data_IF_935351300129
#
_entry.id   IF_935351300129
#
_cell.length_a   1.000
_cell.length_b   1.000
_cell.length_c   1.000
_cell.angle_alpha   90.00
_cell.angle_beta   90.00
_cell.angle_gamma   90.00
#
_symmetry.space_group_name_H-M   'P 1'
#
loop_
_entity.id
_entity.type
_entity.pdbx_description
1 polymer ?
#
# COMPACT_ATOMS: atom_id res chain seq x y z
N UNK A 1 3.12 -14.43 2.79
CA UNK A 1 3.40 -12.58 2.32
C UNK A 1 3.69 -11.59 3.36
N UNK A 2 3.14 -11.95 5.12
CA UNK A 2 3.50 -11.08 5.67
C UNK A 2 4.74 -10.82 5.80
N UNK A 3 6.13 -12.40 6.16
CA UNK A 3 7.53 -12.15 6.01
C UNK A 3 8.37 -11.53 4.72
N UNK A 4 7.61 -12.15 3.67
CA UNK A 4 8.37 -11.01 2.58
C UNK A 4 8.16 -9.94 2.54
N UNK A 5 6.63 -9.47 2.71
CA UNK A 5 6.46 -7.70 2.61
C UNK A 5 6.71 -7.00 3.96
N UNK A 6 7.36 -7.53 4.88
CA UNK A 6 7.82 -6.99 5.94
C UNK A 6 9.35 -6.97 5.65
N UNK A 7 10.13 -8.02 5.18
CA UNK A 7 11.86 -7.67 4.88
C UNK A 7 11.59 -6.86 3.46
N UNK A 8 10.60 -6.55 2.28
CA UNK A 8 10.50 -5.38 1.36
C UNK A 8 10.39 -4.04 2.15
N UNK A 9 9.35 -3.90 3.11
CA UNK A 9 9.04 -2.71 3.84
C UNK A 9 10.02 -2.26 4.46
N UNK A 10 10.94 -3.36 5.27
CA UNK A 10 12.55 -2.92 5.62
C UNK A 10 13.67 -2.74 5.10
N UNK A 11 13.58 -3.29 4.03
CA UNK A 11 14.61 -2.85 3.26
C UNK A 11 14.95 -1.51 2.21
N UNK A 12 13.74 -1.44 2.33
CA UNK A 12 13.26 -0.07 1.65
C UNK A 12 13.58 0.62 2.86
N UNK A 13 13.29 1.02 3.76
CA UNK A 13 13.37 1.71 4.74
C UNK A 13 14.89 1.86 5.37
N UNK A 14 15.85 0.92 4.80
CA UNK A 14 17.07 0.79 5.04
C UNK A 14 18.14 1.40 3.62
N UNK A 15 17.10 1.06 2.58
CA UNK A 15 18.14 1.74 1.47
C UNK A 15 19.68 2.97 1.44
N UNK A 16 18.44 4.05 1.77
CA UNK A 16 18.77 5.51 1.92
C UNK A 16 19.72 5.40 3.23
N UNK A 17 19.34 4.68 4.15
CA UNK A 17 20.56 4.86 5.44
C UNK A 17 21.76 4.53 4.85
N UNK A 18 21.83 3.15 4.36
CA UNK A 18 23.13 2.47 3.25
C UNK A 18 23.82 3.51 2.36
N UNK A 19 22.97 4.27 1.60
CA UNK A 19 23.65 4.90 0.34
C UNK A 19 24.25 6.02 0.79
N UNK A 20 23.65 6.48 2.05
CA UNK A 20 24.30 7.34 3.05
C UNK A 20 26.04 7.24 3.10
N UNK A 21 25.65 5.71 3.97
CA UNK A 21 26.90 5.86 4.61
C UNK A 21 27.90 5.19 3.96
N UNK A 22 27.62 4.57 2.87
CA UNK A 22 28.61 4.02 1.60
C UNK A 22 28.85 5.10 0.52
N UNK A 23 28.31 5.98 0.53
CA UNK A 23 28.75 7.55 -0.23
C UNK A 23 27.95 7.22 -1.80
N UNK A 24 27.44 6.28 -1.99
CA UNK A 24 26.73 6.18 -3.22
C UNK A 24 24.69 6.29 -3.26
N UNK A 25 24.82 7.45 -2.69
CA UNK A 25 23.72 8.47 -3.24
C UNK A 25 23.80 9.74 -3.98
N UNK A 26 22.93 8.75 -4.94
CA UNK A 26 22.77 9.77 -6.43
C UNK A 26 20.94 9.83 -6.71
N UNK A 27 20.67 10.68 -7.50
CA UNK A 27 19.64 10.90 -8.61
C UNK A 27 19.15 9.14 -8.94
N UNK A 28 19.74 8.64 -9.34
CA UNK A 28 19.45 7.28 -10.09
C UNK A 28 19.19 6.44 -9.11
N UNK A 29 19.58 6.27 -7.65
CA UNK A 29 19.49 5.34 -6.53
C UNK A 29 18.04 5.74 -6.71
N UNK A 30 18.09 6.80 -6.04
CA UNK A 30 16.51 8.03 -5.77
C UNK A 30 15.52 7.39 -6.84
N UNK A 31 15.82 7.59 -8.05
CA UNK A 31 14.48 7.47 -9.15
C UNK A 31 14.43 5.89 -8.99
N UNK A 32 15.37 4.88 -8.54
CA UNK A 32 14.82 3.46 -9.18
C UNK A 32 14.26 3.07 -7.36
N UNK A 33 14.09 3.62 -6.41
CA UNK A 33 13.90 3.52 -5.17
C UNK A 33 12.23 3.93 -5.24
N UNK A 34 12.24 5.11 -5.21
CA UNK A 34 10.53 5.66 -5.60
C UNK A 34 10.20 5.00 -6.77
N UNK A 35 10.80 4.47 -8.03
CA UNK A 35 10.14 3.81 -9.57
C UNK A 35 9.52 2.49 -9.05
N UNK A 36 10.15 1.44 -7.75
CA UNK A 36 9.70 0.70 -7.31
C UNK A 36 8.48 0.64 -6.55
N UNK A 37 8.94 1.79 -5.79
CA UNK A 37 7.71 2.28 -4.99
C UNK A 37 6.31 2.20 -5.40
N UNK A 38 6.00 2.72 -6.72
CA UNK A 38 5.08 3.46 -7.44
C UNK A 38 4.53 1.92 -8.07
N UNK A 39 5.72 1.31 -8.09
CA UNK A 39 5.50 0.23 -9.37
C UNK A 39 4.50 -1.00 -8.59
N UNK A 40 4.96 -0.86 -7.21
CA UNK A 40 4.74 -2.29 -6.40
C UNK A 40 3.03 -1.85 -5.43
N UNK A 41 2.66 -0.48 -5.57
CA UNK A 41 1.71 -0.22 -4.99
C UNK A 41 0.11 -0.74 -5.72
N UNK A 42 0.21 -1.02 -6.96
CA UNK A 42 -0.75 -2.18 -7.62
C UNK A 42 -0.97 -3.07 -7.21
N UNK A 43 0.15 -3.92 -7.52
CA UNK A 43 -0.34 -5.68 -6.57
C UNK A 43 0.01 -5.89 -5.51
N UNK A 44 0.23 -4.94 -4.82
CA UNK A 44 -0.19 -5.17 -3.27
C UNK A 44 -1.27 -4.58 -2.56
N UNK A 45 -2.26 -3.00 -3.34
CA UNK A 45 -3.58 -2.97 -3.56
C UNK A 45 -4.21 -4.14 -3.85
N UNK A 46 -4.17 -4.61 -5.19
CA UNK A 46 -4.60 -6.22 -5.43
C UNK A 46 -4.84 -7.55 -4.06
N UNK A 47 -3.62 -7.76 -3.68
CA UNK A 47 -3.42 -8.36 -2.86
C UNK A 47 -4.17 -8.01 -1.14
N UNK A 48 -4.24 -7.24 -1.14
CA UNK A 48 -5.03 -6.44 -0.17
C UNK A 48 -6.53 -7.02 -0.08
N UNK A 49 -7.27 -6.30 -1.31
CA UNK A 49 -8.52 -6.61 -1.64
C UNK A 49 -9.01 -7.94 -1.72
N UNK A 50 -7.87 -8.39 -2.22
CA UNK A 50 -8.04 -10.30 -2.64
C UNK A 50 -7.67 -10.79 -1.39
N UNK A 51 -7.42 -10.28 -0.23
CA UNK A 51 -7.16 -11.17 1.11
C UNK A 51 -8.51 -10.86 2.10
N UNK A 52 -9.33 -9.82 1.72
CA UNK A 52 -10.34 -9.39 2.70
C UNK A 52 -11.34 -9.74 1.66
N UNK A 53 -11.61 -9.46 0.89
CA UNK A 53 -13.18 -9.65 -0.09
C UNK A 53 -13.07 -11.32 -0.85
N UNK A 54 -13.44 -12.12 -0.30
CA UNK A 54 -13.76 -12.93 -1.14
C UNK A 54 -14.88 -13.86 -1.40
N UNK A 55 -15.70 -14.24 -2.65
CA UNK A 55 -16.71 -14.26 -2.88
C UNK A 55 -17.54 -13.21 -2.98
N UNK A 56 -18.94 -13.34 -2.27
CA UNK A 56 -20.29 -12.83 -1.98
C UNK A 56 -19.50 -11.13 -1.07
N UNK A 57 -18.04 -11.57 -0.32
CA UNK A 57 -18.07 -10.57 0.71
C UNK A 57 -17.15 -9.68 -0.35
N UNK A 58 -16.65 -9.87 -1.86
CA UNK A 58 -16.00 -8.99 -2.08
C UNK A 58 -16.60 -7.87 -2.52
N UNK A 59 -15.61 -6.22 -2.61
CA UNK A 59 -16.03 -5.14 -3.42
C UNK A 59 -16.08 -5.54 -5.51
N UNK A 60 -17.29 -5.26 -5.82
CA UNK A 60 -17.30 -5.12 -7.37
C UNK A 60 -15.89 -4.63 -7.80
N UNK A 61 -16.03 -5.10 -9.04
CA UNK A 61 -14.60 -5.13 -9.77
C UNK A 61 -14.14 -3.58 -10.37
N UNK A 62 -14.96 -3.24 -10.22
CA UNK A 62 -15.49 -1.65 -11.06
C UNK A 62 -15.04 -0.69 -10.00
N UNK A 63 -14.77 -0.63 -8.39
CA UNK A 63 -15.02 -0.24 -7.46
C UNK A 63 -13.64 -0.31 -7.16
N UNK A 64 -12.93 -1.39 -7.38
CA UNK A 64 -11.62 -1.74 -7.21
C UNK A 64 -10.48 -0.82 -8.21
N UNK A 65 -10.87 -1.14 -9.19
CA UNK A 65 -10.37 -0.43 -10.56
C UNK A 65 -10.35 1.29 -10.31
N UNK A 66 -11.64 1.67 -9.26
CA UNK A 66 -11.42 3.53 -9.25
C UNK A 66 -10.49 3.58 -7.83
N UNK A 67 -10.50 2.44 -6.84
CA UNK A 67 -9.33 2.92 -6.23
C UNK A 67 -8.17 2.86 -6.42
N UNK A 68 -7.88 1.79 -7.13
CA UNK A 68 -6.38 1.86 -7.71
C UNK A 68 -6.52 2.96 -8.38
N UNK A 69 -6.64 3.33 -9.26
CA UNK A 69 -6.78 4.28 -10.02
C UNK A 69 -6.65 5.61 -9.06
N UNK A 70 -7.57 5.71 -8.10
CA UNK A 70 -7.19 7.24 -6.83
C UNK A 70 -5.78 6.87 -6.47
N UNK A 71 -5.68 5.77 -6.33
CA UNK A 71 -4.35 5.78 -5.54
C UNK A 71 -2.74 5.79 -6.68
N UNK A 72 -2.99 5.38 -7.71
CA UNK A 72 -1.84 5.97 -8.84
C UNK A 72 -2.13 7.40 -8.85
N UNK A 73 -3.15 8.04 -9.35
CA UNK A 73 -3.59 9.48 -9.43
C UNK A 73 -2.82 10.35 -8.78
N UNK A 74 -2.94 9.97 -7.11
CA UNK A 74 -1.90 10.11 -5.89
C UNK A 74 -0.50 10.48 -6.03
N UNK A 75 -0.18 8.77 -6.17
CA UNK A 75 1.20 8.55 -6.26
C UNK A 75 1.74 9.41 -7.38
N UNK A 76 1.41 9.58 -8.51
CA UNK A 76 2.37 10.09 -9.52
C UNK A 76 1.86 12.01 -9.63
N UNK A 77 0.57 12.33 -8.58
CA UNK A 77 0.91 13.95 -8.34
C UNK A 77 2.19 14.16 -6.90
N UNK A 78 2.60 13.23 -6.51
CA UNK A 78 3.60 13.53 -5.63
C UNK A 78 4.90 13.52 -6.18
N UNK A 79 4.96 12.62 -7.39
CA UNK A 79 6.23 12.55 -8.22
C UNK A 79 5.91 13.89 -9.11
N UNK A 80 5.47 14.30 -9.33
CA UNK A 80 4.88 15.67 -9.98
C UNK A 80 5.40 16.83 -9.47
N UNK A 81 4.70 16.64 -7.99
CA UNK A 81 5.74 17.93 -6.53
C UNK A 81 7.17 17.60 -6.84
N UNK A 82 7.82 16.47 -6.63
CA UNK A 82 9.11 16.17 -6.31
C UNK A 82 9.92 16.82 -7.82
N UNK A 83 9.32 16.68 -9.22
CA UNK A 83 9.54 16.95 -10.14
C UNK A 83 9.90 18.28 -10.11
N UNK A 84 9.03 18.94 -9.72
CA UNK A 84 9.13 20.51 -9.65
C UNK A 84 9.81 21.25 -8.86
N UNK A 85 9.86 20.42 -7.60
CA UNK A 85 10.24 21.21 -6.23
C UNK A 85 11.37 20.70 -5.53
N UNK A 86 11.71 19.68 -6.10
CA UNK A 86 13.34 18.72 -5.48
C UNK A 86 13.59 18.02 -4.40
N UNK A 87 11.87 17.93 -3.82
CA UNK A 87 12.08 17.66 -2.69
C UNK A 87 10.75 16.43 -2.66
N UNK A 88 10.75 15.04 -2.34
CA UNK A 88 9.64 13.97 -2.04
C UNK A 88 9.28 14.44 -0.81
N UNK A 89 7.78 14.71 -0.61
CA UNK A 89 7.19 14.65 0.66
C UNK A 89 6.63 12.98 1.02
N UNK A 90 7.29 12.11 1.87
CA UNK A 90 6.26 10.79 2.10
C UNK A 90 5.15 11.50 2.70
N UNK A 91 3.83 11.14 2.13
CA UNK A 91 2.43 11.26 3.31
C UNK A 91 2.57 10.11 3.89
N UNK A 92 2.21 10.37 5.00
CA UNK A 92 1.40 9.80 6.04
C UNK A 92 0.65 8.76 5.66
N UNK A 93 0.43 8.62 4.84
CA UNK A 93 -0.99 7.49 4.20
C UNK A 93 -0.16 6.40 3.49
N UNK A 94 1.04 6.34 3.25
CA UNK A 94 2.24 5.21 2.95
C UNK A 94 2.33 4.30 3.78
N UNK A 95 2.67 4.84 5.01
CA UNK A 95 3.14 4.54 6.10
C UNK A 95 1.99 3.68 6.97
N UNK A 96 1.04 4.55 7.04
CA UNK A 96 0.03 3.45 7.30
C UNK A 96 -1.07 2.94 6.28
N UNK A 97 -0.47 2.73 5.47
CA UNK A 97 -1.03 1.66 3.94
C UNK A 97 -0.30 0.47 4.60
N UNK A 98 1.15 0.76 4.19
CA UNK A 98 2.13 -0.72 5.01
C UNK A 98 1.79 -1.13 6.15
N UNK A 99 1.32 -0.38 7.12
CA UNK A 99 0.92 -0.91 8.74
C UNK A 99 -0.09 -1.82 8.73
N UNK A 100 -1.23 -1.38 8.13
CA UNK A 100 -2.39 -1.87 8.09
C UNK A 100 -2.16 -3.22 6.52
N UNK A 101 -1.29 -3.14 5.82
CA UNK A 101 -1.23 -4.25 4.88
C UNK A 101 -0.70 -5.36 6.03
N UNK A 102 0.58 -5.00 6.75
CA UNK A 102 1.18 -5.85 7.46
C UNK A 102 0.17 -6.44 8.51
N UNK A 103 -0.49 -5.88 9.17
CA UNK A 103 -1.55 -6.48 9.62
C UNK A 103 -2.57 -7.13 8.96
N UNK A 104 -2.93 -7.08 8.24
CA UNK A 104 -3.96 -7.96 7.10
C UNK A 104 -3.26 -9.04 7.19
N UNK A 105 -2.02 -9.72 6.46
CA UNK A 105 -1.20 -10.43 6.05
C UNK A 105 -1.10 -10.98 7.75
N UNK A 106 -0.68 -10.69 8.08
CA UNK A 106 -0.82 -11.41 9.97
C UNK A 106 -1.99 -12.28 10.35
N UNK A 107 -3.01 -11.32 9.96
CA UNK A 107 -4.32 -11.47 10.35
C UNK A 107 -4.76 -13.09 9.67
N UNK A 108 -4.67 -12.94 8.53
CA UNK A 108 -4.97 -13.61 7.17
C UNK A 108 -3.99 -14.99 7.79
N UNK A 109 -2.56 -14.93 7.94
CA UNK A 109 -1.88 -15.85 8.93
C UNK A 109 -2.70 -17.09 10.06
N UNK A 110 -2.67 -16.46 11.01
CA UNK A 110 -3.14 -16.41 12.55
C UNK A 110 -4.93 -17.24 12.08
N UNK A 111 -5.93 -16.41 11.74
CA UNK A 111 -6.91 -17.22 11.91
C UNK A 111 -8.03 -17.05 10.17
N UNK A 112 -6.80 -17.03 9.53
CA UNK A 112 -7.57 -17.50 7.97
C UNK A 112 -8.22 -16.33 7.22
N UNK A 113 -8.30 -16.51 6.28
CA UNK A 113 -9.57 -15.35 5.42
C UNK A 113 -11.03 -15.86 5.64
N UNK A 114 -11.45 -16.75 6.51
CA UNK A 114 -12.19 -17.02 6.75
C UNK A 114 -13.30 -15.72 7.57
N UNK A 115 -12.34 -15.11 8.49
CA UNK A 115 -12.18 -14.09 9.51
C UNK A 115 -13.23 -13.08 8.74
N UNK A 116 -12.55 -12.81 7.39
CA UNK A 116 -13.00 -11.42 7.06
C UNK A 116 -14.05 -11.33 5.83
N UNK A 117 -15.29 -12.78 6.09
CA UNK A 117 -16.37 -13.23 5.84
C UNK A 117 -17.81 -12.82 6.94
N UNK A 118 -17.46 -11.72 7.58
CA UNK A 118 -18.09 -11.39 8.76
C UNK A 118 -18.73 -10.04 8.82
N UNK A 119 -20.07 -9.83 9.14
CA UNK A 119 -20.40 -8.35 9.03
C UNK A 119 -19.82 -7.98 10.56
N UNK A 120 -19.24 -6.86 10.46
CA UNK A 120 -19.14 -6.05 11.70
C UNK A 120 -20.19 -4.95 11.78
N UNK A 121 -20.28 -5.20 13.17
CA UNK A 121 -21.40 -4.18 13.42
C UNK A 121 -23.23 -4.84 12.88
N UNK A 122 -23.21 -6.36 11.95
CA UNK A 122 -24.58 -6.83 11.23
C UNK A 122 -24.48 -6.19 10.45
N UNK A 123 -23.95 -5.06 10.25
CA UNK A 123 -24.47 -4.24 8.68
C UNK A 123 -22.97 -3.81 7.71
N UNK A 124 -22.09 -3.63 8.36
CA UNK A 124 -20.72 -3.11 7.07
C UNK A 124 -19.73 -4.52 7.08
N UNK A 125 -19.22 -4.46 5.95
CA UNK A 125 -18.54 -5.44 5.24
C UNK A 125 -16.77 -5.09 5.69
N UNK A 126 -15.81 -5.97 6.11
CA UNK A 126 -14.91 -5.19 6.42
C UNK A 126 -13.55 -4.32 5.17
N UNK A 127 -14.42 -5.23 3.62
CA UNK A 127 -14.15 -4.69 2.59
C UNK A 127 -14.30 -2.77 2.27
N UNK A 128 -15.86 -2.99 2.73
CA UNK A 128 -16.17 -1.27 2.96
C UNK A 128 -15.22 -0.28 3.76
N UNK A 129 -15.58 -0.64 4.74
CA UNK A 129 -14.32 0.11 5.95
C UNK A 129 -12.93 0.57 4.95
N UNK A 130 -12.24 -0.85 4.27
CA UNK A 130 -10.78 -0.45 4.31
C UNK A 130 -11.05 0.03 3.16
N UNK A 131 -12.12 0.43 1.87
CA UNK A 131 -12.05 0.71 1.03
C UNK A 131 -12.27 2.78 0.88
N UNK A 132 -13.03 2.89 2.49
CA UNK A 132 -13.72 4.04 2.66
C UNK A 132 -12.21 5.05 3.16
N UNK A 133 -11.21 4.10 3.35
CA UNK A 133 -10.22 4.15 4.42
C UNK A 133 -9.41 5.04 3.05
N UNK A 134 -9.35 4.82 2.03
CA UNK A 134 -8.45 4.74 1.08
C UNK A 134 -9.09 6.12 0.40
N UNK A 135 -10.51 6.54 0.03
CA UNK A 135 -10.72 7.75 -0.16
C UNK A 135 -11.18 8.76 0.82
N UNK A 136 -10.62 8.71 2.29
CA UNK A 136 -10.09 9.34 3.47
C UNK A 136 -8.90 10.36 3.35
N UNK A 137 -8.23 9.20 3.00
CA UNK A 137 -6.77 9.51 3.45
C UNK A 137 -5.87 10.83 1.94
N UNK A 138 -7.12 11.38 1.45
CA UNK A 138 -6.76 12.54 0.51
C UNK A 138 -6.48 13.78 1.26
#
# INVERSE_FOLDING_TARGET
MAITFFANYALDGMDGKQARRTGTSGATGEFFDHGIDTCITVPLAITLFSSVGRGEFSTPFVRVMYVLLSVQIYVHAIHWEQYNTGVMRSPWGYNIGNWMLMGTYLMTYIIGCESYKTYVFGLIRPVILLETGFYSSH
#
